data_IF_375909701255
#
_entry.id   IF_375909701255
#
_cell.length_a   1.000
_cell.length_b   1.000
_cell.length_c   1.000
_cell.angle_alpha   90.00
_cell.angle_beta   90.00
_cell.angle_gamma   90.00
#
_symmetry.space_group_name_H-M   'P 1'
#
loop_
_entity.id
_entity.type
_entity.pdbx_description
1 polymer ?
#
# COMPACT_ATOMS: atom_id res chain seq x y z
N UNK A 1 17.44 0.50 10.52
CA UNK A 1 16.55 1.20 10.00
C UNK A 1 15.44 1.67 10.81
N UNK A 2 15.07 2.73 11.44
CA UNK A 2 14.48 3.17 12.93
C UNK A 2 12.99 3.75 11.53
N UNK A 3 12.61 3.36 11.06
CA UNK A 3 11.76 3.39 10.05
C UNK A 3 10.15 2.86 11.13
N UNK A 4 9.64 3.74 11.74
CA UNK A 4 7.90 2.87 11.93
C UNK A 4 7.08 2.54 10.90
N UNK A 5 6.97 1.35 10.41
CA UNK A 5 5.67 1.23 9.77
C UNK A 5 4.40 0.94 10.55
N UNK A 6 3.43 0.87 10.45
CA UNK A 6 2.07 1.13 11.01
C UNK A 6 1.29 0.64 9.75
N UNK A 7 0.21 -0.38 10.19
CA UNK A 7 -1.38 -1.10 9.62
C UNK A 7 -2.04 -0.16 10.36
N UNK A 8 -3.17 0.16 10.08
CA UNK A 8 -4.33 0.46 10.35
C UNK A 8 -5.69 0.09 10.06
N UNK A 9 -6.13 -0.58 10.92
CA UNK A 9 -7.07 -1.28 10.58
C UNK A 9 -8.28 -1.40 11.80
N UNK A 10 -9.69 -1.86 11.53
CA UNK A 10 -10.65 -2.06 12.68
C UNK A 10 -10.32 -3.34 13.24
N UNK A 11 -11.19 -3.07 14.65
CA UNK A 11 -10.13 -3.54 15.87
C UNK A 11 -10.98 -5.91 15.30
N UNK A 12 -11.99 -5.72 14.74
CA UNK A 12 -12.15 -7.48 14.73
C UNK A 12 -11.31 -7.86 13.08
N UNK A 13 -10.72 -6.73 12.32
CA UNK A 13 -9.29 -7.80 11.22
C UNK A 13 -8.08 -7.87 11.57
N UNK A 14 -7.30 -6.95 13.09
CA UNK A 14 -5.84 -6.94 13.77
C UNK A 14 -5.58 -8.26 13.26
N UNK A 15 -5.97 -9.44 12.57
CA UNK A 15 -5.61 -10.24 12.79
C UNK A 15 -5.20 -10.75 11.10
N UNK A 16 -5.42 -10.24 10.44
CA UNK A 16 -5.55 -10.31 9.02
C UNK A 16 -4.76 -10.16 8.15
N UNK A 17 -4.13 -8.62 9.15
CA UNK A 17 -3.65 -7.75 8.33
C UNK A 17 -1.41 -7.71 8.00
N UNK A 18 -1.32 -8.35 9.43
CA UNK A 18 -0.11 -8.80 9.48
C UNK A 18 0.92 -9.16 8.23
N UNK A 19 -0.22 -9.59 7.13
CA UNK A 19 0.69 -10.24 6.10
C UNK A 19 0.90 -8.90 5.19
N UNK A 20 0.29 -7.68 5.60
CA UNK A 20 0.30 -6.48 4.85
C UNK A 20 1.59 -5.79 5.19
N UNK A 21 1.11 -5.69 6.66
CA UNK A 21 2.61 -5.40 7.04
C UNK A 21 4.14 -5.85 6.50
N UNK A 22 3.66 -7.00 7.22
CA UNK A 22 5.34 -7.94 6.37
C UNK A 22 5.92 -7.07 5.29
N UNK A 23 4.40 -7.28 4.19
CA UNK A 23 5.11 -7.10 2.84
C UNK A 23 5.41 -5.70 2.63
N UNK A 24 4.70 -4.70 3.66
CA UNK A 24 4.94 -3.27 3.21
C UNK A 24 6.41 -2.82 3.60
N UNK A 25 6.94 -3.47 4.91
CA UNK A 25 8.07 -3.39 5.13
C UNK A 25 9.16 -4.20 4.14
N UNK A 26 8.99 -5.00 4.11
CA UNK A 26 10.07 -5.76 3.00
C UNK A 26 10.39 -4.70 1.40
N UNK A 27 9.28 -4.58 1.00
CA UNK A 27 8.90 -3.84 -0.08
C UNK A 27 9.76 -2.57 -0.10
N UNK A 28 9.46 -1.60 0.97
CA UNK A 28 9.95 -0.92 1.58
C UNK A 28 11.63 -0.73 1.54
N UNK A 29 12.00 -1.19 1.99
CA UNK A 29 13.59 -1.62 1.99
C UNK A 29 14.17 -2.43 0.82
N UNK A 30 13.75 -3.14 0.12
CA UNK A 30 13.58 -3.25 -1.32
C UNK A 30 13.94 -1.99 -2.30
N UNK A 31 12.97 -1.08 -2.20
CA UNK A 31 13.06 0.06 -3.54
C UNK A 31 13.95 0.87 -3.26
N UNK A 32 14.43 0.99 -1.45
CA UNK A 32 15.54 2.21 -0.72
C UNK A 32 16.77 1.49 -1.52
N UNK A 33 16.99 0.16 -1.42
CA UNK A 33 17.91 -0.64 -1.37
C UNK A 33 18.39 -0.68 -3.40
N UNK A 34 17.20 -0.18 -3.95
CA UNK A 34 17.51 -1.07 -5.80
C UNK A 34 17.14 0.40 -6.41
N UNK A 35 17.13 1.92 -5.54
CA UNK A 35 16.70 3.01 -6.46
C UNK A 35 17.71 3.88 -5.45
N UNK A 36 18.77 3.15 -4.08
CA UNK A 36 19.65 4.22 -3.58
C UNK A 36 19.43 5.21 -3.10
N UNK A 37 17.91 5.29 -2.90
CA UNK A 37 17.32 6.65 -2.71
C UNK A 37 16.79 6.41 -1.16
N UNK A 38 16.81 6.80 0.04
CA UNK A 38 16.16 5.95 1.22
C UNK A 38 14.62 7.23 0.91
N UNK A 39 13.77 6.18 1.65
CA UNK A 39 12.59 6.71 2.66
C UNK A 39 12.99 8.34 3.02
N UNK A 40 12.23 9.22 2.55
CA UNK A 40 12.13 10.53 3.08
C UNK A 40 11.61 11.00 4.50
N UNK A 41 10.62 10.25 4.54
CA UNK A 41 9.51 10.11 6.01
C UNK A 41 10.10 9.61 7.13
N UNK A 42 10.18 10.25 8.32
CA UNK A 42 10.18 9.10 9.42
C UNK A 42 9.35 7.83 9.61
N UNK A 43 8.48 8.29 8.54
CA UNK A 43 6.67 6.88 9.15
C UNK A 43 6.41 6.63 7.70
N UNK A 44 6.09 5.49 7.77
CA UNK A 44 5.23 5.25 6.53
C UNK A 44 3.85 4.55 6.99
N UNK A 45 2.34 4.85 6.78
CA UNK A 45 1.53 4.82 7.98
C UNK A 45 0.54 3.87 6.13
N UNK A 46 0.51 2.53 6.60
CA UNK A 46 -1.08 2.21 5.52
C UNK A 46 -2.17 2.25 6.50
N UNK A 47 -3.25 3.02 5.50
CA UNK A 47 -4.64 3.37 6.51
C UNK A 47 -5.67 2.92 5.31
N UNK A 48 -6.31 1.60 6.33
CA UNK A 48 -7.47 0.99 5.79
C UNK A 48 -8.61 1.45 5.76
N UNK A 49 -8.88 2.22 4.36
CA UNK A 49 -10.52 3.37 4.38
C UNK A 49 -11.74 2.37 4.07
N UNK A 50 -12.58 2.40 5.38
CA UNK A 50 -13.83 2.23 5.03
C UNK A 50 -14.97 3.63 4.86
N UNK A 51 -15.72 2.59 4.15
CA UNK A 51 -17.44 3.50 4.96
C UNK A 51 -17.44 3.47 6.19
N UNK A 52 -16.95 4.57 6.88
CA UNK A 52 -16.15 4.66 8.46
C UNK A 52 -17.64 5.19 8.80
N UNK A 53 -18.63 4.31 9.89
CA UNK A 53 -19.47 5.12 10.91
C UNK A 53 -18.31 4.41 12.24
N UNK A 54 -17.76 5.91 12.50
CA UNK A 54 -16.79 5.98 13.68
C UNK A 54 -17.92 6.98 14.85
N UNK A 55 -18.08 6.94 15.58
CA UNK A 55 -18.84 7.33 16.79
C UNK A 55 -17.60 8.21 17.67
N UNK A 56 -17.04 9.44 16.85
CA UNK A 56 -16.72 10.65 17.73
C UNK A 56 -17.87 11.28 18.23
N UNK A 57 -18.20 10.99 19.61
CA UNK A 57 -19.10 11.70 20.54
C UNK A 57 -20.93 11.75 19.07
N UNK A 58 -21.88 11.30 21.03
CA UNK A 58 -22.73 11.02 20.52
C UNK A 58 -23.99 11.35 19.41
N UNK A 59 -22.88 13.09 18.86
CA UNK A 59 -24.09 14.03 18.45
C UNK A 59 -23.39 14.17 17.08
N UNK A 60 -22.10 13.73 16.27
CA UNK A 60 -22.00 14.10 14.99
C UNK A 60 -21.38 12.75 14.31
N UNK A 61 -22.07 12.89 13.22
CA UNK A 61 -21.84 11.62 11.76
C UNK A 61 -21.32 12.25 11.09
N UNK A 62 -19.66 11.28 10.83
CA UNK A 62 -19.27 11.56 9.91
C UNK A 62 -19.31 10.59 9.16
N UNK A 63 -19.77 10.83 8.33
CA UNK A 63 -19.58 9.64 6.59
C UNK A 63 -18.61 9.69 5.55
N UNK A 64 -17.09 8.67 5.65
CA UNK A 64 -16.79 9.01 4.24
C UNK A 64 -17.38 8.01 3.19
N UNK A 65 -17.49 8.55 1.87
CA UNK A 65 -17.92 7.76 1.31
C UNK A 65 -16.34 6.89 0.41
N UNK A 66 -17.09 5.59 -0.05
CA UNK A 66 -16.15 4.67 -0.51
C UNK A 66 -15.31 5.46 -1.68
N UNK A 67 -14.16 5.07 -1.34
CA UNK A 67 -12.54 4.72 -2.24
C UNK A 67 -13.20 4.58 -3.62
N UNK A 68 -13.25 5.93 -4.44
CA UNK A 68 -13.41 5.41 -5.83
C UNK A 68 -12.60 5.05 -6.37
N UNK A 69 -11.62 4.70 -6.27
CA UNK A 69 -10.08 4.30 -7.21
C UNK A 69 -9.46 2.84 -5.56
N UNK A 70 -8.91 2.41 -5.84
CA UNK A 70 -8.41 0.63 -5.42
C UNK A 70 -7.67 1.24 -4.17
N UNK A 71 -6.28 1.97 -4.69
CA UNK A 71 -5.61 2.61 -2.72
C UNK A 71 -5.43 3.62 -3.90
N UNK A 72 -4.37 4.48 -3.17
CA UNK A 72 -3.98 6.14 -3.43
C UNK A 72 -2.89 6.23 -2.33
N UNK A 73 -2.14 6.73 -3.26
CA UNK A 73 -0.70 7.16 -2.95
C UNK A 73 -0.44 7.93 -1.43
N UNK A 74 -0.84 8.94 -0.75
CA UNK A 74 -0.87 9.79 -0.54
C UNK A 74 0.67 9.30 0.61
N UNK A 75 1.51 10.89 0.59
CA UNK A 75 2.79 10.41 1.22
C UNK A 75 3.11 10.42 2.41
N UNK A 76 3.27 9.63 3.21
CA UNK A 76 3.26 8.54 4.67
C UNK A 76 2.13 8.02 4.73
N UNK A 77 0.99 8.47 3.81
CA UNK A 77 -0.32 7.53 4.38
C UNK A 77 -1.31 7.26 3.12
N UNK A 78 -0.74 5.41 2.76
CA UNK A 78 -0.85 4.92 1.63
C UNK A 78 -2.30 4.58 2.37
N UNK A 79 -3.26 4.90 1.50
CA UNK A 79 -4.59 4.74 1.63
C UNK A 79 -5.50 3.15 0.55
N UNK A 80 -5.65 2.00 1.24
CA UNK A 80 -5.99 1.02 0.37
C UNK A 80 -7.31 0.70 0.39
N UNK A 81 -8.28 0.32 -0.08
CA UNK A 81 -9.72 -0.81 -0.02
C UNK A 81 -9.41 -1.96 0.49
N UNK A 82 -10.55 -2.16 1.61
CA UNK A 82 -10.59 -2.86 2.88
C UNK A 82 -9.89 -4.73 2.09
N UNK A 83 -10.58 -5.12 0.63
CA UNK A 83 -10.50 -6.40 0.38
C UNK A 83 -8.84 -6.69 -0.17
N UNK A 84 -8.12 -5.41 -0.28
CA UNK A 84 -7.04 -5.22 -0.87
C UNK A 84 -6.13 -5.74 0.15
N UNK A 85 -6.08 -5.81 1.46
CA UNK A 85 -5.19 -5.23 2.47
C UNK A 85 -5.01 -6.47 3.44
N UNK A 86 -6.35 -7.56 3.32
CA UNK A 86 -6.35 -8.34 4.14
C UNK A 86 -6.03 -10.13 3.74
N UNK A 87 -5.17 -10.74 4.34
CA UNK A 87 -4.93 -12.04 3.94
C UNK A 87 -4.97 -12.47 5.68
N UNK A 88 -5.46 -13.70 5.45
CA UNK A 88 -5.64 -14.59 5.96
C UNK A 88 -4.82 -16.17 5.71
N UNK A 89 -3.70 -16.77 5.97
CA UNK A 89 -3.41 -18.14 5.13
C UNK A 89 -4.85 -18.95 5.10
N UNK A 90 -5.25 -19.55 6.31
CA UNK A 90 -6.27 -20.87 5.96
C UNK A 90 -7.82 -20.02 5.67
N UNK A 91 -7.95 -19.04 5.34
CA UNK A 91 -9.08 -18.73 4.41
C UNK A 91 -8.99 -18.10 3.50
N UNK A 92 -8.10 -17.59 2.96
CA UNK A 92 -7.71 -16.65 1.53
C UNK A 92 -6.69 -17.47 1.02
N UNK A 93 -7.10 -17.89 -1.15
CA UNK A 93 -6.57 -18.68 -1.91
C UNK A 93 -4.74 -17.41 -2.05
N UNK A 94 -3.84 -18.70 -2.50
CA UNK A 94 -2.95 -17.75 -2.99
C UNK A 94 -3.18 -16.67 -3.95
N UNK A 95 -4.03 -16.21 -5.03
CA UNK A 95 -4.62 -15.11 -5.91
C UNK A 95 -4.93 -14.36 -5.13
N UNK A 96 -5.61 -14.45 -3.57
CA UNK A 96 -5.38 -13.00 -2.73
C UNK A 96 -4.55 -12.74 -2.35
N UNK A 97 -3.56 -13.44 -1.87
CA UNK A 97 -2.07 -12.99 -1.07
C UNK A 97 -1.52 -12.10 -2.37
N UNK A 98 -1.70 -12.95 -3.84
CA UNK A 98 -0.86 -11.81 -4.81
C UNK A 98 -1.80 -10.74 -4.99
N UNK A 99 -2.58 -10.70 -4.58
CA UNK A 99 -3.33 -9.40 -5.29
C UNK A 99 -3.20 -8.28 -4.06
N UNK A 100 -3.09 -8.89 -2.61
CA UNK A 100 -2.73 -7.90 -1.73
C UNK A 100 -0.81 -7.44 -2.03
N UNK A 101 -0.50 -8.70 -2.25
CA UNK A 101 1.09 -8.14 -3.18
C UNK A 101 1.36 -7.14 -3.49
N UNK A 102 0.68 -7.22 -4.71
CA UNK A 102 0.83 -6.81 -6.08
C UNK A 102 0.13 -4.86 -5.53
N UNK A 103 -0.67 -4.72 -5.12
CA UNK A 103 -1.80 -3.68 -4.58
C UNK A 103 -0.64 -2.56 -3.62
N UNK A 104 0.27 -3.23 -2.61
CA UNK A 104 1.50 -3.12 -1.44
C UNK A 104 2.60 -2.29 -2.70
N UNK A 105 2.75 -3.57 -3.54
CA UNK A 105 4.08 -2.63 -4.14
C UNK A 105 3.67 -1.63 -5.25
N UNK A 106 2.69 -1.57 -5.63
CA UNK A 106 2.26 -0.44 -6.15
C UNK A 106 2.42 0.63 -5.63
N UNK A 107 1.65 0.70 -4.59
CA UNK A 107 1.19 2.06 -3.55
C UNK A 107 2.80 2.24 -2.88
N UNK A 108 3.66 1.36 -2.84
CA UNK A 108 4.91 1.61 -2.09
C UNK A 108 5.77 2.34 -3.12
N UNK A 109 5.64 1.73 -4.45
CA UNK A 109 6.50 2.54 -5.92
C UNK A 109 6.12 3.97 -5.71
N UNK A 110 5.08 4.27 -5.59
CA UNK A 110 4.53 5.80 -5.82
C UNK A 110 5.35 6.73 -4.50
N UNK A 111 5.67 6.31 -3.59
CA UNK A 111 6.66 6.82 -2.71
C UNK A 111 7.76 7.15 -3.34
N UNK A 112 8.36 6.99 -4.41
CA UNK A 112 9.30 7.23 -5.47
C UNK A 112 9.11 7.90 -6.74
N UNK A 113 7.82 7.36 -7.29
CA UNK A 113 7.34 7.54 -8.59
C UNK A 113 5.77 8.36 -8.69
N UNK A 114 5.84 9.50 -8.07
CA UNK A 114 4.65 10.47 -7.91
C UNK A 114 4.73 11.10 -6.45
N UNK A 115 5.08 10.45 -5.47
CA UNK A 115 5.70 11.31 -4.29
C UNK A 115 6.91 12.06 -4.56
N UNK A 116 8.23 11.60 -4.52
CA UNK A 116 9.57 12.06 -4.66
C UNK A 116 9.68 12.67 -6.30
N UNK A 117 9.35 12.01 -7.12
CA UNK A 117 9.00 12.71 -8.80
C UNK A 117 7.58 12.24 -9.25
N UNK A 118 6.86 13.37 -9.60
CA UNK A 118 5.61 14.18 -9.62
C UNK A 118 5.94 14.53 -11.58
N UNK A 119 5.16 13.66 -12.21
CA UNK A 119 5.13 14.28 -13.16
C UNK A 119 4.09 15.76 -13.02
N UNK A 120 5.08 16.47 -14.49
CA UNK A 120 4.70 17.77 -14.64
C UNK A 120 3.36 18.60 -14.69
N UNK A 121 2.58 17.85 -15.56
CA UNK A 121 0.98 17.67 -15.95
C UNK A 121 0.34 16.55 -16.05
N UNK A 122 -0.70 16.01 -15.89
CA UNK A 122 -1.60 14.81 -16.26
C UNK A 122 -1.22 14.40 -17.30
N UNK A 123 -1.00 15.18 -18.66
CA UNK A 123 -0.79 14.11 -19.83
C UNK A 123 0.31 13.41 -19.73
N UNK A 124 1.32 13.22 -18.38
CA UNK A 124 2.54 12.83 -18.08
C UNK A 124 2.17 11.64 -17.18
N UNK A 125 0.81 11.32 -17.08
CA UNK A 125 0.57 10.32 -15.39
C UNK A 125 1.15 9.34 -15.87
N UNK A 126 0.88 8.73 -17.00
CA UNK A 126 2.48 7.38 -16.96
C UNK A 126 3.50 7.07 -16.87
N UNK A 127 4.13 8.41 -15.70
CA UNK A 127 5.33 8.35 -15.42
C UNK A 127 4.83 8.41 -13.91
N UNK A 128 3.79 8.44 -13.35
CA UNK A 128 3.64 8.08 -12.29
C UNK A 128 3.55 6.42 -12.05
N UNK A 129 2.04 6.28 -12.60
CA UNK A 129 1.39 4.70 -12.59
C UNK A 129 1.90 3.95 -13.66
N UNK A 130 2.61 3.90 -14.40
CA UNK A 130 3.28 2.98 -15.48
C UNK A 130 4.91 2.52 -14.74
N UNK A 131 5.69 3.56 -14.04
CA UNK A 131 6.46 3.23 -13.22
C UNK A 131 6.08 2.60 -12.13
N UNK A 132 5.38 2.73 -11.44
CA UNK A 132 4.48 2.22 -10.58
C UNK A 132 3.83 0.73 -10.63
N UNK A 133 3.29 0.95 -11.66
CA UNK A 133 3.08 -0.84 -12.08
C UNK A 133 3.91 -1.45 -12.23
N UNK A 134 5.04 -1.35 -13.06
CA UNK A 134 6.45 -2.12 -13.60
C UNK A 134 7.57 -2.10 -12.42
N UNK A 135 7.63 -1.46 -11.37
CA UNK A 135 8.38 -1.75 -10.35
C UNK A 135 7.22 -2.22 -9.28
N UNK A 136 6.26 -2.16 -8.84
CA UNK A 136 5.65 -3.08 -8.12
C UNK A 136 5.50 -4.26 -8.77
N UNK A 137 5.46 -5.07 -9.73
CA UNK A 137 5.59 -6.27 -10.79
C UNK A 137 6.47 -6.69 -10.30
N UNK A 138 8.03 -6.08 -10.10
CA UNK A 138 9.60 -6.19 -9.87
C UNK A 138 9.76 -6.58 -8.35
N UNK A 139 9.27 -6.05 -8.20
CA UNK A 139 9.17 -5.82 -6.28
C UNK A 139 8.26 -6.41 -5.34
N UNK A 140 7.21 -7.00 -6.33
CA UNK A 140 6.33 -8.28 -5.81
C UNK A 140 6.78 -9.18 -6.09
N UNK A 141 7.93 -9.60 -7.26
CA UNK A 141 8.41 -11.24 -7.77
C UNK A 141 9.40 -11.56 -6.67
N UNK A 142 10.13 -10.40 -6.07
CA UNK A 142 10.91 -10.32 -5.17
C UNK A 142 10.42 -10.92 -3.68
N UNK A 143 9.41 -10.37 -3.60
CA UNK A 143 8.62 -10.05 -1.96
C UNK A 143 8.26 -12.18 -1.99
N UNK A 144 8.08 -12.32 -3.12
CA UNK A 144 7.14 -13.71 -3.07
C UNK A 144 7.99 -15.15 -3.40
N UNK A 145 9.55 -14.62 -3.77
CA UNK A 145 10.63 -15.61 -4.03
C UNK A 145 10.15 -16.25 -5.41
N UNK A 146 9.55 -15.50 -6.85
CA UNK A 146 9.15 -15.89 -7.58
C UNK A 146 9.45 -14.90 -8.81
N UNK A 147 9.35 -15.48 -10.61
CA UNK A 147 9.91 -14.82 -11.70
C UNK A 147 8.91 -15.29 -12.40
N UNK A 148 7.34 -15.60 -11.91
CA UNK A 148 6.38 -15.72 -12.38
C UNK A 148 5.54 -14.59 -13.08
N UNK A 149 6.16 -13.16 -13.01
CA UNK A 149 5.43 -12.26 -13.71
C UNK A 149 6.35 -10.94 -14.21
N UNK A 150 6.89 -12.01 -14.72
CA UNK A 150 7.68 -11.20 -15.64
C UNK A 150 8.10 -12.16 -17.28
#
# INVERSE_FOLDING_TARGET
MDLNVRVWCQSAMAYDIDYALHVACRLLKYYENFFSIPYPLKKLGLFKVFNIRVNINKNDIFTAPELRVLAMENWGLITVRQKLMLYNQRLNSLRERRVVTDVIAHEVAHMWFGNLATMRWWNDLWLNEGFATMMGQKAADFVENTTLRM
#
